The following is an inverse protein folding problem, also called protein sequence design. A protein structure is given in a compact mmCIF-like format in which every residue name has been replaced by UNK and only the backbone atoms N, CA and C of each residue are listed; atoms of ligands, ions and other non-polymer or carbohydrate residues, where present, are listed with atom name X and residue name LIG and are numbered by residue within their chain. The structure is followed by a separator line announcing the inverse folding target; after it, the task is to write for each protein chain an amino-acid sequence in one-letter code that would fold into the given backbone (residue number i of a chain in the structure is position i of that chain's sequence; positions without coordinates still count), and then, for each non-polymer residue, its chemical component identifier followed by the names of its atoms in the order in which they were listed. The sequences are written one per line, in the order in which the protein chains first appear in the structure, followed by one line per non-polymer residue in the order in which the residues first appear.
data_IF_456793121394
#
_entry.id   IF_456793121394
#
_cell.length_a   1.000
_cell.length_b   1.000
_cell.length_c   1.000
_cell.angle_alpha   90.00
_cell.angle_beta   90.00
_cell.angle_gamma   90.00
#
_symmetry.space_group_name_H-M   'P 1'
#
loop_
_entity.id
_entity.type
_entity.pdbx_description
1 polymer ?
#
# COMPACT_ATOMS: atom_id res chain seq x y z
N UNK A 1 -24.25 6.28 -18.89
CA UNK A 1 -25.96 6.10 -19.26
C UNK A 1 -26.24 4.60 -19.32
N UNK A 2 -27.66 4.73 -18.54
CA UNK A 2 -28.14 2.91 -18.25
C UNK A 2 -28.34 2.90 -19.87
N UNK A 3 -28.30 1.47 -19.99
CA UNK A 3 -28.80 1.05 -21.42
C UNK A 3 -27.34 1.47 -22.36
N UNK A 4 -26.80 2.10 -22.76
CA UNK A 4 -25.58 2.42 -23.25
C UNK A 4 -23.69 2.15 -23.09
N UNK A 5 -23.95 2.94 -21.81
CA UNK A 5 -22.43 2.70 -21.10
C UNK A 5 -22.53 1.68 -19.79
N UNK A 6 -23.44 1.20 -19.37
CA UNK A 6 -23.34 -0.25 -17.88
C UNK A 6 -25.01 -0.34 -18.38
N UNK A 7 -25.56 -2.02 -17.67
CA UNK A 7 -26.75 -2.07 -17.29
C UNK A 7 -26.77 -2.48 -15.80
N UNK A 8 -27.53 -2.74 -15.31
CA UNK A 8 -28.53 -2.71 -14.09
C UNK A 8 -29.01 -4.24 -14.32
N UNK A 9 -28.32 -5.35 -13.36
CA UNK A 9 -28.74 -6.64 -13.49
C UNK A 9 -30.14 -6.54 -12.03
N UNK A 10 -30.85 -8.08 -12.68
CA UNK A 10 -31.74 -8.05 -11.35
C UNK A 10 -31.68 -7.59 -9.59
N UNK A 11 -30.77 -7.88 -9.56
CA UNK A 11 -30.08 -7.54 -7.95
C UNK A 11 -29.50 -6.04 -8.39
N UNK A 12 -29.74 -5.12 -9.17
CA UNK A 12 -29.30 -3.99 -9.17
C UNK A 12 -28.35 -3.53 -8.86
N UNK A 13 -27.44 -4.22 -9.19
CA UNK A 13 -25.86 -4.05 -9.61
C UNK A 13 -25.41 -3.59 -10.94
N UNK A 14 -24.37 -2.53 -10.82
CA UNK A 14 -24.33 -2.24 -12.46
C UNK A 14 -23.16 -2.88 -12.67
N UNK A 15 -23.01 -3.20 -14.24
CA UNK A 15 -22.24 -4.05 -14.77
C UNK A 15 -22.41 -3.37 -16.17
N UNK A 16 -21.12 -4.16 -16.75
CA UNK A 16 -20.81 -4.05 -18.21
C UNK A 16 -20.96 -4.93 -19.51
N UNK A 17 -21.49 -5.21 -20.23
CA UNK A 17 -20.91 -6.30 -21.14
C UNK A 17 -19.70 -5.79 -22.13
N UNK A 18 -18.63 -7.03 -22.95
CA UNK A 18 -17.69 -6.85 -23.73
C UNK A 18 -18.03 -5.71 -24.57
N UNK A 19 -18.62 -5.41 -24.48
CA UNK A 19 -19.12 -4.25 -25.98
C UNK A 19 -18.97 -2.94 -25.19
N UNK A 20 -19.73 -3.06 -24.44
CA UNK A 20 -19.64 -1.43 -23.67
C UNK A 20 -18.36 -1.56 -23.08
N UNK A 21 -17.45 -2.20 -22.18
CA UNK A 21 -16.25 -2.23 -22.25
C UNK A 21 -15.21 -1.84 -23.40
N UNK A 22 -15.08 -2.11 -24.09
CA UNK A 22 -14.74 -2.59 -25.34
C UNK A 22 -15.29 -0.69 -26.09
N UNK A 23 -16.05 -0.17 -25.84
CA UNK A 23 -16.61 1.18 -25.99
C UNK A 23 -15.99 2.12 -25.02
N UNK A 24 -15.61 1.80 -23.67
CA UNK A 24 -15.60 2.76 -22.74
C UNK A 24 -13.84 2.56 -22.83
N UNK A 25 -13.00 1.91 -22.98
CA UNK A 25 -11.76 1.59 -23.72
C UNK A 25 -11.33 2.43 -25.00
N UNK A 26 -12.24 2.56 -25.48
CA UNK A 26 -11.72 3.81 -26.81
C UNK A 26 -11.26 5.28 -26.73
N UNK A 27 -10.18 5.29 -27.55
CA UNK A 27 -10.16 6.66 -27.00
C UNK A 27 -10.61 7.77 -27.68
N UNK A 28 -11.57 8.09 -28.51
CA UNK A 28 -12.60 8.82 -28.85
C UNK A 28 -13.56 8.57 -28.24
N UNK A 29 -14.12 7.59 -27.72
CA UNK A 29 -15.13 7.25 -26.81
C UNK A 29 -14.79 7.89 -25.76
N UNK A 30 -13.74 7.58 -25.09
CA UNK A 30 -13.36 8.76 -23.72
C UNK A 30 -13.18 10.20 -23.90
N UNK A 31 -12.77 10.78 -24.89
CA UNK A 31 -12.72 11.88 -24.87
C UNK A 31 -13.91 12.74 -25.13
N UNK A 32 -14.90 11.89 -26.00
CA UNK A 32 -16.33 12.63 -26.22
C UNK A 32 -17.28 12.28 -24.75
N UNK A 33 -17.09 11.10 -24.27
CA UNK A 33 -18.21 10.16 -23.34
C UNK A 33 -17.97 10.79 -22.18
N UNK A 34 -16.62 10.53 -21.62
CA UNK A 34 -15.68 10.23 -20.07
C UNK A 34 -15.02 11.49 -19.45
N UNK A 35 -15.43 12.13 -18.86
CA UNK A 35 -14.67 13.05 -17.97
C UNK A 35 -14.01 12.66 -16.66
N UNK A 36 -12.90 12.33 -17.05
CA UNK A 36 -11.92 11.49 -15.79
C UNK A 36 -11.19 13.24 -15.44
N UNK A 37 -11.68 13.23 -13.95
CA UNK A 37 -10.93 14.60 -13.49
C UNK A 37 -9.84 14.14 -12.27
N UNK A 38 -8.89 13.57 -12.61
CA UNK A 38 -8.20 12.98 -11.55
C UNK A 38 -7.38 13.29 -10.74
N UNK A 39 -7.58 15.23 -10.84
CA UNK A 39 -6.39 15.97 -10.04
C UNK A 39 -7.70 16.46 -9.18
N UNK A 40 -9.12 16.07 -9.02
CA UNK A 40 -9.81 16.28 -8.59
C UNK A 40 -10.11 15.64 -7.51
N UNK A 41 -10.50 16.44 -6.08
CA UNK A 41 -11.05 14.97 -5.22
C UNK A 41 -12.39 14.12 -5.63
N UNK A 42 -12.53 13.33 -6.10
CA UNK A 42 -13.13 12.34 -6.16
C UNK A 42 -13.91 11.25 -5.07
N UNK A 43 -15.19 11.05 -5.43
CA UNK A 43 -15.88 10.00 -4.57
C UNK A 43 -15.86 8.64 -4.46
N UNK A 44 -15.00 7.97 -3.65
CA UNK A 44 -14.83 6.38 -4.25
C UNK A 44 -15.74 5.69 -2.96
N UNK A 45 -15.43 4.42 -3.04
CA UNK A 45 -16.01 3.41 -1.78
C UNK A 45 -17.42 3.12 -2.26
N UNK A 46 -18.45 2.50 -1.14
CA UNK A 46 -19.78 1.79 -1.93
C UNK A 46 -20.36 3.01 -2.07
N UNK A 47 -21.61 3.20 -2.83
CA UNK A 47 -22.59 4.26 -3.21
C UNK A 47 -23.65 4.51 -1.76
N UNK A 48 -24.36 5.36 -1.84
CA UNK A 48 -25.64 5.03 -0.96
C UNK A 48 -26.41 4.32 -0.95
N UNK A 49 -26.60 3.58 -2.10
CA UNK A 49 -27.65 2.03 -2.14
C UNK A 49 -26.56 1.47 -1.28
N UNK A 50 -25.52 1.14 -1.00
CA UNK A 50 -25.08 0.05 0.24
C UNK A 50 -24.90 -0.99 -0.52
N UNK A 51 -24.47 -0.92 -2.40
CA UNK A 51 -24.30 -2.23 -2.86
C UNK A 51 -23.52 -2.07 -3.71
N UNK A 52 -23.85 -0.87 -4.47
CA UNK A 52 -22.76 -0.41 -5.96
C UNK A 52 -21.57 0.23 -5.29
N UNK A 53 -20.28 0.20 -6.55
CA UNK A 53 -19.33 0.75 -5.92
C UNK A 53 -19.61 2.54 -6.85
N UNK A 54 -19.22 3.62 -6.15
CA UNK A 54 -19.26 5.15 -6.67
C UNK A 54 -18.12 4.87 -7.84
N UNK A 55 -17.34 4.35 -8.46
CA UNK A 55 -16.95 4.15 -9.48
C UNK A 55 -16.61 2.59 -10.12
N UNK A 56 -16.92 2.41 -11.43
CA UNK A 56 -17.08 1.09 -12.06
C UNK A 56 -15.64 0.26 -12.01
N UNK A 57 -14.10 0.78 -11.53
CA UNK A 57 -13.20 0.07 -11.02
C UNK A 57 -13.11 -0.62 -10.09
N UNK A 58 -14.13 -0.29 -9.25
CA UNK A 58 -13.89 -0.52 -7.47
C UNK A 58 -15.19 -1.60 -7.51
N UNK A 59 -16.37 -1.58 -8.65
CA UNK A 59 -17.72 -2.72 -8.71
C UNK A 59 -16.64 -4.48 -8.77
N UNK A 60 -17.40 -4.95 -7.55
CA UNK A 60 -16.25 -6.57 -7.68
C UNK A 60 -16.42 -7.16 -8.72
N UNK A 61 -17.81 -7.32 -9.19
CA UNK A 61 -18.54 -7.93 -10.20
C UNK A 61 -17.55 -7.53 -11.48
N UNK A 62 -17.44 -6.16 -12.23
CA UNK A 62 -16.92 -5.65 -12.98
C UNK A 62 -15.08 -5.87 -13.15
N UNK A 63 -14.82 -5.93 -11.83
CA UNK A 63 -13.71 -6.32 -11.75
C UNK A 63 -13.29 -7.84 -12.06
N UNK A 64 -13.81 -8.77 -11.54
CA UNK A 64 -13.73 -10.03 -11.76
C UNK A 64 -13.81 -10.50 -13.30
N UNK A 65 -14.77 -10.07 -14.05
CA UNK A 65 -15.60 -10.07 -15.68
C UNK A 65 -14.25 -9.28 -16.21
N UNK A 66 -13.38 -8.14 -15.67
CA UNK A 66 -12.75 -7.68 -16.43
C UNK A 66 -11.27 -8.16 -16.32
N UNK A 67 -11.36 -9.66 -15.73
CA UNK A 67 -10.37 -10.44 -15.47
C UNK A 67 -9.86 -10.82 -16.49
N UNK A 68 -8.30 -11.32 -17.03
CA UNK A 68 -8.35 -12.63 -17.81
C UNK A 68 -8.98 -14.12 -17.80
N UNK A 69 -9.37 -14.88 -18.49
CA UNK A 69 -9.80 -16.30 -18.30
C UNK A 69 -8.62 -17.03 -17.16
N UNK A 70 -7.02 -16.36 -17.54
CA UNK A 70 -6.58 -17.47 -16.81
C UNK A 70 -6.64 -17.07 -15.11
N UNK A 71 -6.44 -15.74 -15.00
CA UNK A 71 -6.52 -15.24 -13.85
C UNK A 71 -7.87 -15.30 -12.93
N UNK A 72 -9.06 -15.87 -13.67
CA UNK A 72 -10.02 -15.81 -13.09
C UNK A 72 -9.94 -17.53 -12.41
N UNK A 73 -9.56 -18.41 -13.05
CA UNK A 73 -8.73 -19.72 -12.93
C UNK A 73 -8.13 -19.62 -11.16
N UNK A 74 -7.17 -19.14 -11.25
CA UNK A 74 -6.28 -18.71 -10.28
C UNK A 74 -7.16 -18.35 -9.37
N UNK A 75 -8.04 -17.57 -9.11
CA UNK A 75 -8.93 -16.80 -8.03
C UNK A 75 -10.09 -17.82 -7.79
N UNK A 76 -10.27 -18.26 -8.54
CA UNK A 76 -11.80 -19.59 -7.98
C UNK A 76 -10.59 -21.02 -7.89
N UNK A 77 -9.56 -21.14 -7.99
CA UNK A 77 -8.88 -22.25 -7.35
C UNK A 77 -8.04 -21.76 -6.12
N UNK A 78 -7.74 -20.73 -5.10
CA UNK A 78 -7.58 -20.03 -4.48
C UNK A 78 -8.99 -19.65 -3.57
N UNK A 79 -9.68 -19.55 -4.17
CA UNK A 79 -11.57 -19.47 -3.46
C UNK A 79 -11.38 -17.74 -3.02
N UNK A 80 -11.00 -16.97 -3.86
CA UNK A 80 -10.51 -15.40 -3.06
C UNK A 80 -11.05 -14.98 -4.40
N UNK A 81 -11.39 -13.31 -3.70
CA UNK A 81 -12.28 -12.74 -4.87
C UNK A 81 -11.55 -11.21 -5.09
N UNK A 82 -9.93 -11.08 -4.40
CA UNK A 82 -9.11 -10.08 -4.52
C UNK A 82 -7.65 -10.92 -4.25
N UNK A 83 -6.98 -10.07 -4.96
CA UNK A 83 -5.34 -10.62 -4.76
C UNK A 83 -5.08 -9.88 -3.23
N UNK A 84 -5.76 -9.09 -2.59
CA UNK A 84 -5.58 -8.93 -1.21
C UNK A 84 -5.58 -10.24 -0.41
N UNK A 85 -6.99 -11.31 -0.80
CA UNK A 85 -7.51 -12.51 0.27
C UNK A 85 -6.22 -13.38 -0.43
N UNK A 86 -5.62 -13.57 -1.02
CA UNK A 86 -4.07 -14.53 -1.74
C UNK A 86 -2.99 -13.96 -0.76
N UNK A 87 -2.69 -12.70 -0.30
CA UNK A 87 -1.89 -12.54 1.20
C UNK A 87 -2.20 -12.93 2.25
N UNK A 88 -3.75 -13.34 2.71
CA UNK A 88 -4.35 -13.39 3.89
C UNK A 88 -4.25 -12.14 4.92
N UNK A 89 -4.33 -10.69 4.25
CA UNK A 89 -4.40 -9.29 4.63
C UNK A 89 -5.18 -9.40 5.71
N UNK A 90 -5.08 -9.78 7.19
CA UNK A 90 -5.80 -9.51 8.47
C UNK A 90 -6.17 -8.00 8.62
N UNK A 91 -7.04 -7.68 8.91
CA UNK A 91 -7.70 -6.33 9.34
C UNK A 91 -6.80 -6.48 11.24
N UNK A 92 -5.63 -6.18 11.26
CA UNK A 92 -5.19 -6.21 12.37
C UNK A 92 -5.44 -4.95 13.21
N UNK A 93 -5.68 -4.76 14.60
CA UNK A 93 -6.51 -3.92 15.07
C UNK A 93 -5.15 -3.66 16.19
N UNK A 94 -4.33 -2.51 15.33
CA UNK A 94 -2.92 -1.72 14.93
C UNK A 94 -2.97 -1.03 17.00
N UNK A 95 -2.10 -1.71 17.14
CA UNK A 95 -1.19 -1.07 18.78
C UNK A 95 -1.58 0.60 18.97
N UNK A 96 -2.08 1.35 19.79
CA UNK A 96 -2.03 2.42 19.91
C UNK A 96 -0.60 3.27 19.91
N UNK A 97 0.41 2.59 19.67
CA UNK A 97 1.86 2.96 19.32
C UNK A 97 2.37 2.74 17.97
N UNK A 98 1.70 2.19 17.08
CA UNK A 98 1.51 2.20 15.57
C UNK A 98 1.18 3.61 14.90
N UNK A 99 1.75 4.35 14.21
CA UNK A 99 2.90 3.96 13.61
C UNK A 99 4.22 4.33 14.38
N UNK A 100 5.36 3.61 14.59
CA UNK A 100 6.49 4.36 15.28
C UNK A 100 6.72 5.12 14.13
N UNK A 101 7.14 4.43 12.80
CA UNK A 101 8.03 4.69 10.98
C UNK A 101 7.54 6.22 11.31
N UNK A 102 6.31 6.86 11.41
CA UNK A 102 5.94 8.40 11.23
C UNK A 102 6.21 9.07 12.13
N UNK A 103 6.92 9.09 13.51
CA UNK A 103 7.92 9.69 14.23
C UNK A 103 9.36 9.98 13.97
N UNK A 104 9.60 8.79 13.71
CA UNK A 104 11.24 8.34 13.40
C UNK A 104 11.31 9.36 11.86
N UNK A 105 10.53 9.38 10.86
CA UNK A 105 10.10 10.13 9.83
C UNK A 105 10.68 11.47 10.19
N UNK A 106 10.20 12.33 11.37
CA UNK A 106 10.06 13.24 11.75
C UNK A 106 11.25 13.66 12.79
N UNK A 107 11.93 13.17 13.47
CA UNK A 107 13.05 12.96 14.07
C UNK A 107 14.06 14.17 13.22
N UNK A 108 14.27 15.34 14.47
CA UNK A 108 15.17 16.04 13.39
C UNK A 108 16.86 16.15 14.12
N UNK A 109 17.61 16.62 13.65
CA UNK A 109 19.05 16.78 14.55
C UNK A 109 19.47 17.25 15.96
N UNK A 110 17.64 18.30 16.59
CA UNK A 110 18.26 18.51 17.48
C UNK A 110 17.82 17.28 19.11
N UNK A 111 17.70 16.12 19.12
CA UNK A 111 17.67 15.15 19.66
C UNK A 111 19.06 14.71 19.58
N UNK A 112 19.40 13.65 20.72
CA UNK A 112 20.75 12.75 20.57
C UNK A 112 20.04 11.73 19.48
N UNK A 113 18.98 11.30 19.71
CA UNK A 113 18.29 10.09 18.79
C UNK A 113 17.61 10.41 17.82
N UNK A 114 17.92 11.70 17.33
CA UNK A 114 17.35 12.44 15.92
C UNK A 114 19.01 12.19 15.06
N UNK A 115 19.81 12.98 16.02
CA UNK A 115 21.11 12.48 15.61
C UNK A 115 21.68 11.07 15.20
N UNK A 116 21.36 9.98 16.31
CA UNK A 116 22.00 8.59 15.87
C UNK A 116 20.97 7.85 14.95
N UNK A 117 20.14 8.76 14.59
CA UNK A 117 18.67 8.10 13.09
C UNK A 117 19.47 8.33 12.37
N UNK A 118 20.34 9.85 12.15
CA UNK A 118 20.73 10.03 10.61
C UNK A 118 21.91 9.17 10.29
N UNK A 119 23.13 9.10 11.33
CA UNK A 119 23.76 8.33 11.18
C UNK A 119 23.95 7.05 11.07
N UNK A 120 22.95 6.39 11.88
CA UNK A 120 22.51 5.04 11.40
C UNK A 120 22.11 4.66 10.20
N UNK A 121 20.88 5.56 9.41
CA UNK A 121 20.88 5.42 8.71
C UNK A 121 22.26 5.81 7.13
N UNK A 122 23.33 6.76 7.17
CA UNK A 122 24.47 6.79 6.87
C UNK A 122 25.35 5.71 6.87
N UNK A 123 25.42 4.69 7.88
CA UNK A 123 26.27 3.77 8.14
C UNK A 123 25.30 2.62 7.31
N UNK A 124 24.07 2.50 7.26
CA UNK A 124 23.90 1.59 6.82
C UNK A 124 23.58 1.76 5.04
N UNK A 125 23.98 2.96 4.08
CA UNK A 125 23.90 2.70 3.22
C UNK A 125 25.29 2.97 2.72
N UNK A 126 26.37 3.37 3.40
CA UNK A 126 27.73 2.59 3.43
C UNK A 126 28.28 1.30 2.96
N UNK A 127 27.57 0.19 4.45
CA UNK A 127 28.19 -0.70 4.57
C UNK A 127 27.14 -1.97 3.90
N UNK A 128 25.96 -1.76 3.91
CA UNK A 128 25.19 -2.85 3.66
C UNK A 128 25.80 -3.49 2.17
N UNK A 129 25.70 -2.41 1.68
CA UNK A 129 26.09 -3.23 -0.13
C UNK A 129 27.25 -3.79 0.08
N UNK A 130 28.24 -3.15 0.78
CA UNK A 130 29.83 -3.81 0.65
C UNK A 130 29.55 -5.49 1.59
N UNK A 131 28.88 -5.09 2.78
CA UNK A 131 28.43 -6.39 3.16
C UNK A 131 27.79 -7.75 2.40
N UNK A 132 26.77 -7.06 1.35
CA UNK A 132 26.13 -8.53 0.83
C UNK A 132 27.11 -9.03 -0.41
N UNK A 133 28.32 -7.54 -0.89
CA UNK A 133 28.91 -8.09 -2.12
C UNK A 133 30.30 -8.94 -1.52
N UNK A 134 30.58 -8.91 -0.15
CA UNK A 134 31.76 -9.62 0.66
C UNK A 134 32.06 -10.41 0.72
N UNK A 135 33.56 -11.09 0.11
CA UNK A 135 33.91 -12.58 0.04
C UNK A 135 33.99 -13.09 1.24
N UNK A 136 34.00 -12.55 2.00
CA UNK A 136 33.88 -12.97 3.51
C UNK A 136 32.95 -12.14 4.54
N UNK A 137 31.79 -12.56 4.53
CA UNK A 137 30.73 -11.79 5.30
C UNK A 137 30.71 -11.65 6.92
N UNK A 138 31.71 -12.41 7.71
CA UNK A 138 31.77 -12.17 8.73
C UNK A 138 32.53 -11.17 9.56
N UNK A 139 33.57 -10.89 8.60
CA UNK A 139 34.68 -10.04 8.66
C UNK A 139 34.31 -8.84 8.78
N UNK A 140 33.52 -8.81 7.40
CA UNK A 140 32.64 -7.27 6.77
C UNK A 140 31.52 -7.06 7.64
N UNK A 141 30.72 -7.82 8.15
CA UNK A 141 29.70 -7.91 8.81
C UNK A 141 30.18 -7.32 10.60
N UNK A 142 30.69 -7.44 10.95
CA UNK A 142 31.89 -7.28 12.37
C UNK A 142 32.34 -5.84 11.88
N UNK A 143 32.69 -5.41 11.10
CA UNK A 143 33.13 -3.69 10.71
C UNK A 143 31.90 -2.79 10.52
N UNK A 144 30.76 -3.63 9.63
CA UNK A 144 29.92 -2.61 9.88
C UNK A 144 28.95 -2.86 11.34
N UNK A 145 28.54 -3.75 12.07
CA UNK A 145 28.43 -3.41 13.55
C UNK A 145 29.18 -2.31 14.60
N UNK A 146 30.58 -2.22 14.55
CA UNK A 146 31.69 -1.36 14.58
C UNK A 146 31.25 -0.01 14.78
N UNK A 147 31.00 0.06 12.81
CA UNK A 147 30.72 1.30 12.86
C UNK A 147 29.06 1.41 13.06
N UNK A 148 28.08 0.70 13.08
CA UNK A 148 26.86 1.16 13.56
C UNK A 148 26.53 0.93 14.97
N UNK A 149 27.45 0.67 16.15
CA UNK A 149 27.27 0.87 17.59
C UNK A 149 27.78 2.11 17.92
N UNK A 150 28.76 2.37 16.79
CA UNK A 150 29.43 4.26 16.67
C UNK A 150 28.92 5.13 16.70
N UNK A 151 27.89 5.10 15.95
CA UNK A 151 26.19 5.92 15.94
C UNK A 151 25.45 5.61 16.97
N UNK A 152 25.61 5.35 18.59
CA UNK A 152 24.69 5.26 19.29
C UNK A 152 23.37 4.82 18.70
N UNK A 153 23.23 3.60 18.28
CA UNK A 153 21.45 3.54 18.15
C UNK A 153 21.01 3.35 19.43
N UNK A 154 21.62 3.07 20.85
CA UNK A 154 20.79 3.29 21.79
C UNK A 154 19.88 4.52 22.00
N UNK A 155 20.87 5.63 21.75
CA UNK A 155 19.93 7.01 21.91
C UNK A 155 18.43 6.99 21.22
N UNK A 156 18.67 6.57 20.04
CA UNK A 156 17.47 6.37 19.09
C UNK A 156 16.46 5.38 19.59
N UNK A 157 17.33 4.39 19.82
CA UNK A 157 15.99 2.85 21.13
C UNK A 157 15.35 4.09 22.50
N UNK A 158 16.11 4.93 23.13
CA UNK A 158 15.38 5.67 24.02
C UNK A 158 14.40 6.36 23.76
N UNK A 159 14.57 7.20 23.01
CA UNK A 159 13.53 8.22 22.73
C UNK A 159 12.22 7.25 21.85
N UNK A 160 12.56 6.78 20.46
CA UNK A 160 11.49 5.59 20.52
C UNK A 160 10.37 5.12 21.75
N UNK A 161 11.49 4.27 22.56
CA UNK A 161 10.74 4.06 23.85
C UNK A 161 9.59 5.32 24.58
N UNK A 162 10.71 6.18 24.85
CA UNK A 162 8.96 7.44 25.01
C UNK A 162 8.43 7.89 24.54
N UNK A 163 8.73 8.00 23.23
CA UNK A 163 7.43 8.47 22.59
C UNK A 163 6.67 6.80 22.05
N UNK A 164 6.97 5.71 22.41
CA UNK A 164 5.86 4.49 22.14
C UNK A 164 5.19 5.10 23.86
N UNK A 165 5.92 4.62 24.96
CA UNK A 165 5.33 4.59 26.02
C UNK A 165 4.39 6.01 25.92
N UNK A 166 4.39 7.35 25.54
CA UNK A 166 3.39 7.85 25.63
C UNK A 166 2.05 7.67 24.83
N UNK A 167 2.37 7.18 23.58
CA UNK A 167 1.05 6.60 22.66
C UNK A 167 0.58 5.57 23.50
N UNK A 168 0.90 4.87 23.77
CA UNK A 168 0.37 3.26 24.85
C UNK A 168 -0.17 4.13 26.10
N UNK A 169 0.33 5.22 26.65
CA UNK A 169 -0.05 5.86 27.89
C UNK A 169 0.21 5.26 28.89
N UNK A 170 1.61 4.71 29.14
CA UNK A 170 2.25 3.82 30.03
C UNK A 170 3.58 4.90 30.68
#
# INVERSE_FOLDING_TARGET
VEGEDYLVDENGLYYRTDEMRTKCADPTYKASHLCSYSYMPQWLGTSRDGKNAMKPEQQTSEFMDGLSAPLQKVFAAYGVDSYVDMIGSVKEEEGPWFPMYSYSGSMTTATPGGVAWVKMGEVKHEWLPKVVMAPDFESTWNQYMTAYNAANPQDFLAEMQTELERRAGL
#
